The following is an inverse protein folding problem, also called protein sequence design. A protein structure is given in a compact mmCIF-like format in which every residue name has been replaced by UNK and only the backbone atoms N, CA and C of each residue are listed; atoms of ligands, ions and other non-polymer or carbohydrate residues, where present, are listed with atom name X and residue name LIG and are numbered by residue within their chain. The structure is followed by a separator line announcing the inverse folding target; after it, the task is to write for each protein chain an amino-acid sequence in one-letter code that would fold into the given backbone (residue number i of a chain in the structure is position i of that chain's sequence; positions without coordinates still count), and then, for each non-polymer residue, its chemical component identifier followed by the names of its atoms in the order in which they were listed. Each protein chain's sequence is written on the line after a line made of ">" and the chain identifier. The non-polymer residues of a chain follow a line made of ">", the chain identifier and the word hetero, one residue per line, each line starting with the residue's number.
data_IF_008851098868
#
_entry.id   IF_008851098868
#
_cell.length_a   1.000
_cell.length_b   1.000
_cell.length_c   1.000
_cell.angle_alpha   90.00
_cell.angle_beta   90.00
_cell.angle_gamma   90.00
#
_symmetry.space_group_name_H-M   'P 1'
#
loop_
_entity.id
_entity.type
_entity.pdbx_description
1 polymer ?
#
# COMPACT_ATOMS: atom_id res chain seq x y z
N UNK A 1 -48.94 3.46 -7.52
CA UNK A 1 -47.89 4.27 -7.32
C UNK A 1 -46.46 3.05 -6.40
N UNK A 2 -45.53 3.05 -7.47
CA UNK A 2 -44.72 1.66 -7.35
C UNK A 2 -43.40 2.03 -6.91
N UNK A 3 -42.85 1.94 -5.43
CA UNK A 3 -41.38 2.60 -4.84
C UNK A 3 -40.49 1.24 -5.49
N UNK A 4 -39.82 0.88 -6.29
CA UNK A 4 -38.87 0.08 -6.89
C UNK A 4 -37.93 0.48 -7.24
N UNK A 5 -36.55 1.09 -6.61
CA UNK A 5 -35.15 2.05 -7.29
C UNK A 5 -34.13 2.10 -5.80
N UNK A 6 -34.82 1.65 -4.75
CA UNK A 6 -33.67 1.46 -3.65
C UNK A 6 -32.61 0.37 -3.58
N UNK A 7 -32.91 -0.48 -3.98
CA UNK A 7 -32.39 -1.69 -3.61
C UNK A 7 -30.82 -2.11 -4.85
N UNK A 8 -31.01 -1.57 -5.66
CA UNK A 8 -29.76 -2.13 -6.61
C UNK A 8 -28.67 -1.02 -6.47
N UNK A 9 -28.88 0.14 -5.73
CA UNK A 9 -27.14 1.04 -6.10
C UNK A 9 -26.56 0.38 -5.18
N UNK A 10 -27.12 -0.02 -3.76
CA UNK A 10 -25.88 -0.49 -2.19
C UNK A 10 -25.19 -1.95 -2.56
N UNK A 11 -25.74 -2.85 -3.55
CA UNK A 11 -25.61 -4.10 -3.90
C UNK A 11 -23.92 -3.78 -4.55
N UNK A 12 -24.15 -3.04 -5.44
CA UNK A 12 -23.22 -2.62 -6.69
C UNK A 12 -21.81 -2.00 -5.99
N UNK A 13 -21.96 -1.20 -5.28
CA UNK A 13 -21.06 -0.42 -4.06
C UNK A 13 -20.45 -1.31 -3.39
N UNK A 14 -21.05 -2.64 -2.45
CA UNK A 14 -20.77 -3.43 -1.85
C UNK A 14 -19.87 -4.41 -2.70
N UNK A 15 -20.27 -4.67 -3.95
CA UNK A 15 -18.86 -5.60 -5.09
C UNK A 15 -17.83 -4.70 -4.75
N UNK A 16 -17.81 -3.90 -5.56
CA UNK A 16 -16.92 -3.38 -6.25
C UNK A 16 -15.84 -2.49 -4.80
N UNK A 17 -16.58 -2.28 -3.20
CA UNK A 17 -15.46 -2.41 -2.34
C UNK A 17 -14.62 -3.47 -1.72
N UNK A 18 -15.67 -4.62 -1.71
CA UNK A 18 -15.01 -5.91 -1.99
C UNK A 18 -13.93 -6.29 -3.11
N UNK A 19 -14.03 -6.06 -4.21
CA UNK A 19 -12.85 -6.26 -5.27
C UNK A 19 -11.56 -5.53 -4.98
N UNK A 20 -11.93 -4.06 -4.48
CA UNK A 20 -10.79 -3.36 -3.89
C UNK A 20 -9.96 -3.59 -2.44
N UNK A 21 -10.84 -4.16 -1.91
CA UNK A 21 -10.00 -4.69 -0.65
C UNK A 21 -9.35 -6.22 -0.99
N UNK A 22 -10.11 -7.36 -1.65
CA UNK A 22 -9.24 -8.22 -2.20
C UNK A 22 -8.07 -7.99 -2.96
N UNK A 23 -8.10 -6.83 -3.52
CA UNK A 23 -6.59 -6.42 -4.49
C UNK A 23 -5.72 -5.66 -3.43
N UNK A 24 -6.27 -4.93 -2.53
CA UNK A 24 -5.19 -4.71 -1.66
C UNK A 24 -5.11 -5.95 -0.73
N UNK A 25 -5.38 -6.44 -0.51
CA UNK A 25 -4.82 -7.99 0.42
C UNK A 25 -3.67 -8.43 -0.96
N UNK A 26 -4.11 -8.35 -2.00
CA UNK A 26 -3.34 -9.45 -2.93
C UNK A 26 -2.10 -8.58 -2.91
N UNK A 27 -2.06 -6.96 -3.15
CA UNK A 27 -0.72 -6.76 -3.35
C UNK A 27 -0.30 -5.96 -1.62
N UNK A 28 -0.72 -6.34 -0.80
CA UNK A 28 0.22 -6.40 0.38
C UNK A 28 0.72 -7.70 0.46
N UNK A 29 0.06 -9.11 -0.16
CA UNK A 29 1.36 -10.23 0.15
C UNK A 29 2.35 -10.22 -0.82
N UNK A 30 1.78 -9.21 -2.03
CA UNK A 30 3.44 -9.12 -2.95
C UNK A 30 4.20 -8.29 -2.54
N UNK A 31 4.05 -7.42 -1.83
CA UNK A 31 4.86 -6.39 -0.87
C UNK A 31 5.29 -7.30 0.07
N UNK A 32 4.79 -7.82 0.76
CA UNK A 32 5.98 -8.71 1.87
C UNK A 32 6.71 -10.03 1.11
N UNK A 33 6.12 -10.65 0.03
CA UNK A 33 7.53 -10.95 -0.56
C UNK A 33 8.58 -10.36 -1.30
N UNK A 34 8.35 -8.97 -1.84
CA UNK A 34 9.24 -8.37 -2.18
C UNK A 34 10.39 -7.89 -0.85
N UNK A 35 9.83 -7.52 0.28
CA UNK A 35 10.29 -7.58 1.53
C UNK A 35 11.43 -8.25 1.91
N UNK A 36 10.85 -9.26 1.79
CA UNK A 36 12.05 -10.81 2.10
C UNK A 36 12.58 -11.28 0.72
N UNK A 37 12.73 -10.53 -0.22
CA UNK A 37 13.75 -10.50 -1.11
C UNK A 37 14.72 -9.61 -1.27
N UNK A 38 14.39 -8.46 -0.72
CA UNK A 38 15.49 -7.10 -0.20
C UNK A 38 16.24 -8.20 1.41
N UNK A 39 15.75 -8.74 2.27
CA UNK A 39 16.67 -9.05 2.98
C UNK A 39 17.22 -10.37 2.67
N UNK A 40 17.35 -11.07 1.28
CA UNK A 40 17.78 -12.18 1.17
C UNK A 40 19.00 -11.45 0.25
N UNK A 41 19.00 -10.55 -0.78
CA UNK A 41 19.66 -9.68 -1.51
C UNK A 41 20.78 -8.67 -0.70
N UNK A 42 20.93 -8.06 0.16
CA UNK A 42 21.51 -7.06 0.77
C UNK A 42 21.81 -7.66 2.26
N UNK A 43 23.03 -7.02 2.74
CA UNK A 43 23.45 -7.31 4.07
C UNK A 43 23.35 -5.58 4.77
N UNK A 44 22.70 -5.00 3.79
CA UNK A 44 22.67 -3.15 4.49
C UNK A 44 21.69 -3.62 5.59
N UNK A 45 21.91 -3.40 6.45
CA UNK A 45 20.67 -3.14 7.50
C UNK A 45 19.82 -1.82 7.44
N UNK A 46 20.31 -0.86 7.02
CA UNK A 46 19.85 0.75 6.56
C UNK A 46 18.62 0.15 5.55
N UNK A 47 19.34 -0.15 4.27
CA UNK A 47 18.52 -0.74 3.53
C UNK A 47 16.84 -1.49 3.39
N UNK A 48 17.23 -2.54 4.71
CA UNK A 48 16.29 -3.35 5.03
C UNK A 48 15.36 -2.51 5.50
N UNK A 49 15.86 -1.72 7.01
CA UNK A 49 14.96 -0.80 7.50
C UNK A 49 14.35 0.41 6.48
N UNK A 50 14.91 0.79 5.48
CA UNK A 50 13.93 1.34 4.38
C UNK A 50 12.57 0.81 3.67
N UNK A 51 12.83 -0.53 3.42
CA UNK A 51 12.14 -1.41 2.93
C UNK A 51 10.76 -1.62 3.57
N UNK A 52 11.33 -1.67 4.88
CA UNK A 52 10.26 -2.69 6.13
C UNK A 52 9.22 -1.15 6.46
N UNK A 53 10.21 0.13 6.61
CA UNK A 53 9.21 1.33 6.70
C UNK A 53 8.39 1.20 5.73
N UNK A 54 8.52 1.61 4.41
CA UNK A 54 7.80 1.57 2.97
C UNK A 54 6.47 0.93 3.18
N UNK A 55 7.00 -0.15 3.83
CA UNK A 55 5.96 -1.61 3.62
C UNK A 55 4.40 -1.21 4.56
N UNK A 56 5.25 -0.73 5.86
CA UNK A 56 4.12 -0.62 7.00
C UNK A 56 3.89 0.73 6.40
N UNK A 57 4.23 1.60 6.43
CA UNK A 57 3.29 3.49 6.00
C UNK A 57 2.57 3.06 4.77
N UNK A 58 2.83 2.18 3.87
CA UNK A 58 1.83 1.66 3.04
C UNK A 58 0.86 1.15 3.02
N UNK A 59 0.72 0.13 4.27
CA UNK A 59 -0.44 -0.66 4.38
C UNK A 59 -1.31 0.21 5.35
N UNK A 60 -0.74 1.20 5.82
CA UNK A 60 -1.34 2.71 6.72
C UNK A 60 -2.86 2.99 5.63
N UNK A 61 -2.31 3.54 4.75
CA UNK A 61 -3.33 4.11 3.43
C UNK A 61 -4.22 3.97 3.69
N UNK A 62 -4.82 2.66 3.45
CA UNK A 62 -6.17 2.09 3.78
C UNK A 62 -6.75 2.05 4.90
N UNK A 63 -5.88 2.38 5.58
CA UNK A 63 -6.84 2.38 7.39
C UNK A 63 -7.77 4.35 7.24
N UNK A 64 -7.47 5.15 6.72
CA UNK A 64 -7.43 6.71 6.49
C UNK A 64 -9.16 6.67 6.86
N UNK A 65 -9.16 7.69 7.67
CA UNK A 65 -10.74 7.42 8.58
C UNK A 65 -11.25 8.55 7.00
N UNK A 66 -10.52 10.03 6.86
CA UNK A 66 -11.22 10.52 5.73
C UNK A 66 -10.47 10.92 4.43
N UNK A 67 -10.82 11.44 3.70
CA UNK A 67 -9.83 12.16 2.27
C UNK A 67 -9.07 12.56 2.58
N UNK A 68 -8.39 13.65 3.90
CA UNK A 68 -7.69 14.63 4.07
C UNK A 68 -6.53 13.33 4.65
N UNK A 69 -6.89 12.57 5.65
CA UNK A 69 -6.03 11.60 5.87
C UNK A 69 -5.64 10.62 5.26
N UNK A 70 -6.36 9.84 4.34
CA UNK A 70 -5.94 9.23 2.60
C UNK A 70 -4.93 9.85 2.15
N UNK A 71 -5.25 11.41 2.06
CA UNK A 71 -4.26 11.90 0.75
C UNK A 71 -2.55 11.93 2.20
N UNK A 72 -2.52 12.66 2.99
CA UNK A 72 -1.48 12.73 3.74
C UNK A 72 -0.83 11.44 3.79
N UNK A 73 -1.38 10.07 4.69
CA UNK A 73 -0.76 9.05 4.68
C UNK A 73 -0.32 8.59 3.12
N UNK A 74 -0.65 8.73 1.29
CA UNK A 74 -0.44 8.77 0.21
C UNK A 74 0.95 9.15 0.67
N UNK A 75 0.71 10.33 0.49
CA UNK A 75 2.15 11.36 0.55
C UNK A 75 3.34 11.01 1.74
N UNK A 76 2.73 10.09 2.92
CA UNK A 76 4.06 9.43 3.52
C UNK A 76 4.38 8.26 3.20
N UNK A 77 4.09 7.44 2.62
CA UNK A 77 4.04 6.24 1.37
C UNK A 77 4.66 6.49 0.74
N UNK A 78 4.73 7.65 -0.73
CA UNK A 78 5.46 8.06 -1.75
C UNK A 78 6.77 8.18 -1.31
N UNK A 79 6.89 9.14 0.13
CA UNK A 79 8.46 9.84 0.61
C UNK A 79 9.32 8.48 1.59
N UNK A 80 8.35 7.66 2.15
CA UNK A 80 9.28 6.62 2.22
C UNK A 80 9.67 5.51 1.46
N UNK A 81 8.81 5.23 -0.26
CA UNK A 81 9.17 4.90 -1.28
C UNK A 81 10.41 5.11 -1.73
N UNK A 82 10.17 6.43 -1.95
CA UNK A 82 11.53 7.36 -2.46
C UNK A 82 12.49 7.18 -1.96
N UNK A 83 12.84 7.24 -0.30
CA UNK A 83 13.85 7.29 0.24
C UNK A 83 14.21 5.04 -0.25
N UNK A 84 14.04 4.46 0.16
CA UNK A 84 14.42 3.30 0.10
C UNK A 84 14.96 3.11 -1.33
N UNK A 85 14.40 3.54 -2.67
CA UNK A 85 14.70 3.62 -3.62
C UNK A 85 15.41 4.57 -3.90
N UNK A 86 15.87 5.61 -3.33
CA UNK A 86 17.40 6.62 -3.54
C UNK A 86 18.50 5.89 -2.64
N UNK A 87 18.52 5.33 -1.29
CA UNK A 87 19.53 4.09 -1.24
C UNK A 87 19.89 2.76 -1.96
N UNK A 88 18.57 2.39 -2.34
CA UNK A 88 18.92 1.05 -3.09
C UNK A 88 19.88 1.40 -4.50
N UNK A 89 19.61 2.60 -4.89
CA UNK A 89 20.44 3.41 -6.54
C UNK A 89 21.31 3.65 -6.01
N UNK A 90 22.09 4.03 -4.42
CA UNK A 90 23.41 4.20 -3.73
C UNK A 90 24.20 2.82 -3.83
N UNK A 91 23.12 1.95 -3.57
CA UNK A 91 23.65 0.99 -3.42
C UNK A 91 24.26 -0.11 -3.98
N UNK A 92 23.55 -0.07 -5.47
CA UNK A 92 23.55 -0.99 -6.72
C UNK A 92 24.57 -0.21 -7.41
N UNK A 93 24.87 1.29 -7.26
CA UNK A 93 25.88 1.30 -7.98
C UNK A 93 27.02 2.44 -7.24
N UNK A 94 27.25 2.08 -6.14
CA UNK A 94 28.50 1.88 -5.68
C UNK A 94 29.98 0.58 -5.86
#
# INVERSE_FOLDING_TARGET
>A
MSPTAAHSTTRTTGRATRGALTEAYHCRLLAQQALLRVQFVTDDPHLVRLAERALDVTARVAGAADRTGLVERAEQAKRALGLFVSRAREHLGG
#
